data_IF_323012443746
#
_entry.id   IF_323012443746
#
_cell.length_a   1.000
_cell.length_b   1.000
_cell.length_c   1.000
_cell.angle_alpha   90.00
_cell.angle_beta   90.00
_cell.angle_gamma   90.00
#
_symmetry.space_group_name_H-M   'P 1'
#
loop_
_entity.id
_entity.type
_entity.pdbx_description
1 polymer ?
#
# COMPACT_ATOMS: atom_id res chain seq x y z
N UNK A 1 -15.48 -8.20 -6.37
CA UNK A 1 -15.04 -7.03 -5.23
C UNK A 1 -14.72 -6.96 -3.68
N UNK A 2 -16.05 -7.37 -3.12
CA UNK A 2 -16.13 -7.58 -1.75
C UNK A 2 -15.24 -8.65 -0.93
N UNK A 3 -14.57 -9.64 -1.47
CA UNK A 3 -13.92 -10.81 -1.15
C UNK A 3 -12.29 -9.98 -0.45
N UNK A 4 -11.79 -9.25 -0.96
CA UNK A 4 -10.45 -8.41 -0.40
C UNK A 4 -10.83 -7.62 1.01
N UNK A 5 -12.08 -7.07 1.13
CA UNK A 5 -11.84 -6.77 2.65
C UNK A 5 -12.11 -7.72 3.69
N UNK A 6 -11.06 -8.21 4.11
CA UNK A 6 -11.16 -9.34 4.62
C UNK A 6 -10.21 -8.78 6.00
N UNK A 7 -10.46 -9.08 7.62
CA UNK A 7 -9.89 -8.65 8.71
C UNK A 7 -8.54 -9.00 8.42
N UNK A 8 -7.86 -9.69 8.05
CA UNK A 8 -6.30 -10.14 7.55
C UNK A 8 -5.92 -9.11 6.51
N UNK A 9 -6.40 -8.39 5.69
CA UNK A 9 -6.33 -7.47 4.61
C UNK A 9 -6.36 -6.13 5.65
N UNK A 10 -7.12 -5.57 6.60
CA UNK A 10 -7.35 -4.80 7.43
C UNK A 10 -5.87 -4.61 8.71
N UNK A 11 -5.86 -6.04 9.06
CA UNK A 11 -4.39 -5.97 9.90
C UNK A 11 -3.21 -5.68 9.23
N UNK A 12 -2.77 -5.88 7.99
CA UNK A 12 -1.70 -5.89 7.57
C UNK A 12 -1.68 -4.34 6.91
N UNK A 13 -2.77 -4.42 6.33
CA UNK A 13 -2.99 -2.45 5.80
C UNK A 13 -2.34 -1.31 6.70
N UNK A 14 -3.16 -1.56 7.77
CA UNK A 14 -3.10 -0.75 9.11
C UNK A 14 -2.46 -1.18 10.15
N UNK A 15 -1.81 -2.22 10.42
CA UNK A 15 -0.88 -2.24 11.34
C UNK A 15 0.41 -2.43 11.08
N UNK A 16 0.99 -2.25 9.92
CA UNK A 16 2.13 -1.81 9.01
C UNK A 16 2.69 -0.39 9.46
N UNK A 17 1.88 0.82 9.50
CA UNK A 17 1.97 2.04 9.47
C UNK A 17 1.97 2.25 11.29
N UNK A 18 0.78 1.28 11.85
CA UNK A 18 1.03 1.57 13.13
C UNK A 18 2.36 1.12 14.21
N UNK A 19 3.17 -0.10 13.16
CA UNK A 19 4.33 -0.63 13.75
C UNK A 19 5.13 0.11 13.26
N UNK A 20 5.48 0.65 12.37
CA UNK A 20 6.30 1.88 11.80
C UNK A 20 6.32 3.22 12.88
N UNK A 21 5.60 3.76 13.10
CA UNK A 21 5.05 4.26 13.83
C UNK A 21 5.64 4.27 15.22
N UNK A 22 5.26 3.27 16.25
CA UNK A 22 5.43 2.67 17.62
C UNK A 22 7.30 2.52 17.40
N UNK A 23 7.60 1.64 16.42
CA UNK A 23 9.28 1.77 16.53
C UNK A 23 9.89 3.54 16.21
N UNK A 24 9.17 4.02 15.16
CA UNK A 24 9.58 5.80 15.55
C UNK A 24 9.77 6.00 16.45
N UNK A 25 9.08 5.99 17.48
CA UNK A 25 9.17 6.84 18.39
C UNK A 25 9.59 6.29 19.64
N UNK A 26 9.99 4.91 19.60
CA UNK A 26 10.79 4.31 20.83
C UNK A 26 12.26 4.54 20.27
N UNK A 27 12.38 4.24 18.52
CA UNK A 27 13.78 4.84 18.84
C UNK A 27 14.08 6.25 18.80
N UNK A 28 13.60 6.95 18.65
CA UNK A 28 13.71 8.37 19.00
C UNK A 28 13.84 8.45 20.45
N UNK A 29 13.02 8.05 21.56
CA UNK A 29 12.96 8.45 23.13
C UNK A 29 14.70 7.55 23.28
N UNK A 30 15.35 6.08 22.67
CA UNK A 30 16.09 5.44 23.24
C UNK A 30 17.34 6.59 22.39
N UNK A 31 17.29 8.14 21.84
CA UNK A 31 18.70 8.34 21.37
C UNK A 31 18.97 8.23 20.15
N UNK A 32 18.68 7.09 19.59
CA UNK A 32 18.42 6.80 18.32
C UNK A 32 18.22 7.21 17.19
N UNK A 33 18.70 8.99 16.87
CA UNK A 33 18.29 9.61 15.57
C UNK A 33 18.06 8.64 14.80
N UNK A 34 19.43 8.65 14.03
CA UNK A 34 19.74 7.76 12.50
C UNK A 34 18.52 6.77 12.56
N UNK A 35 18.46 6.08 13.34
CA UNK A 35 17.13 5.02 13.25
C UNK A 35 15.67 5.28 12.94
N UNK A 36 15.68 6.56 14.21
CA UNK A 36 14.17 6.99 14.36
C UNK A 36 14.29 8.11 13.17
N UNK A 37 14.95 8.60 12.04
CA UNK A 37 14.94 9.84 10.76
C UNK A 37 14.50 8.56 9.71
N UNK A 38 15.56 7.01 9.54
CA UNK A 38 15.15 6.32 8.60
C UNK A 38 14.02 5.80 8.63
N UNK A 39 13.39 5.31 10.19
CA UNK A 39 11.52 4.62 10.44
C UNK A 39 10.78 5.59 9.91
N UNK A 40 10.95 6.99 10.25
CA UNK A 40 10.34 8.22 9.98
C UNK A 40 9.91 8.28 8.33
N UNK A 41 11.17 8.22 8.05
CA UNK A 41 10.79 7.70 6.37
C UNK A 41 10.34 6.96 5.82
N UNK A 42 10.38 5.70 5.98
CA UNK A 42 9.67 4.22 5.98
C UNK A 42 8.18 4.26 6.03
N UNK A 43 7.61 4.88 7.48
CA UNK A 43 6.42 5.56 7.34
C UNK A 43 5.93 6.75 6.33
N UNK A 44 6.49 7.79 6.20
CA UNK A 44 5.85 8.61 4.67
C UNK A 44 5.93 7.90 3.83
N UNK A 45 6.75 7.24 3.45
CA UNK A 45 6.60 6.26 2.17
C UNK A 45 5.64 5.08 1.85
N UNK A 46 5.32 3.96 2.78
CA UNK A 46 4.33 3.76 2.82
C UNK A 46 3.02 4.26 3.33
N UNK A 47 2.55 5.33 3.04
CA UNK A 47 1.35 6.40 3.71
C UNK A 47 0.95 7.04 2.30
N UNK A 48 2.11 7.06 1.80
CA UNK A 48 2.33 8.12 0.11
C UNK A 48 2.16 7.12 -0.62
N UNK A 49 2.22 5.89 -0.60
CA UNK A 49 2.59 4.87 -1.74
C UNK A 49 1.56 3.70 -1.66
N UNK A 50 1.67 3.00 0.15
CA UNK A 50 0.67 2.15 -0.25
C UNK A 50 -0.79 2.79 0.20
N UNK A 51 -1.38 3.30 0.79
CA UNK A 51 -2.43 3.78 1.40
C UNK A 51 -2.74 4.86 0.02
N UNK A 52 -2.27 5.91 -0.36
CA UNK A 52 -2.71 7.27 -0.83
C UNK A 52 -3.16 6.01 -2.59
N UNK A 53 -2.12 5.32 -3.12
CA UNK A 53 -2.11 4.28 -4.22
C UNK A 53 -3.62 3.63 -4.24
N UNK A 54 -3.89 3.04 -2.83
CA UNK A 54 -5.19 2.33 -2.63
C UNK A 54 -6.77 3.48 -2.76
N UNK A 55 -6.21 4.48 -1.95
CA UNK A 55 -7.26 5.48 -1.82
C UNK A 55 -7.93 5.90 -3.16
N UNK A 56 -6.97 6.84 -4.04
CA UNK A 56 -6.93 7.54 -5.49
C UNK A 56 -6.92 6.06 -6.66
N UNK A 57 -6.31 4.90 -6.61
CA UNK A 57 -6.51 4.14 -7.52
C UNK A 57 -7.17 2.97 -7.15
N UNK A 58 -6.94 2.31 -6.46
CA UNK A 58 -7.73 1.07 -6.47
C UNK A 58 -9.51 1.31 -5.91
N UNK A 59 -9.81 2.06 -4.54
CA UNK A 59 -11.02 1.98 -4.41
C UNK A 59 -11.93 2.74 -5.47
N UNK A 60 -11.27 3.66 -6.42
CA UNK A 60 -12.44 3.90 -7.38
C UNK A 60 -12.58 3.47 -8.52
N UNK A 61 -11.12 2.36 -9.22
CA UNK A 61 -11.53 1.43 -9.97
C UNK A 61 -12.04 0.17 -9.05
N UNK A 62 -12.27 -0.21 -8.46
CA UNK A 62 -12.93 -0.85 -7.56
C UNK A 62 -14.27 -0.85 -7.30
N UNK A 63 -14.85 0.53 -7.32
CA UNK A 63 -16.20 1.00 -7.21
C UNK A 63 -16.91 0.71 -8.93
N UNK A 64 -15.83 1.20 -9.77
CA UNK A 64 -16.66 1.33 -11.32
C UNK A 64 -16.62 0.06 -11.56
N UNK A 65 -16.39 -1.17 -10.94
CA UNK A 65 -16.09 -2.50 -11.54
C UNK A 65 -17.59 -3.11 -10.44
N UNK A 66 -17.94 -2.47 -9.36
CA UNK A 66 -18.76 -2.98 -8.74
C UNK A 66 -20.33 -2.07 -9.34
N UNK A 67 -20.16 -1.06 -10.47
CA UNK A 67 -21.04 -0.08 -10.62
C UNK A 67 -21.39 -1.25 -12.00
N UNK A 68 -20.51 -1.73 -12.94
CA UNK A 68 -20.67 -2.37 -14.28
C UNK A 68 -21.32 -3.22 -13.77
N UNK A 69 -23.12 -3.27 -14.56
CA UNK A 69 -24.15 -4.40 -14.63
C UNK A 69 -23.66 -4.88 -15.99
N UNK A 70 -22.82 -6.26 -15.75
CA UNK A 70 -22.83 -7.19 -16.64
C UNK A 70 -23.86 -8.22 -16.84
N UNK A 71 -24.97 -8.14 -16.81
CA UNK A 71 -26.20 -8.84 -17.29
C UNK A 71 -26.77 -8.28 -18.47
N UNK A 72 -27.02 -8.85 -19.64
CA UNK A 72 -27.26 -8.44 -20.53
C UNK A 72 -26.15 -7.16 -21.97
N UNK A 73 -24.98 -7.51 -20.97
CA UNK A 73 -23.97 -6.86 -21.68
C UNK A 73 -23.14 -7.75 -22.85
N UNK A 74 -23.06 -6.84 -23.85
CA UNK A 74 -21.92 -8.27 -25.11
C UNK A 74 -20.72 -8.48 -24.51
N UNK A 75 -20.40 -9.23 -25.39
CA UNK A 75 -18.79 -9.66 -25.28
C UNK A 75 -17.66 -8.87 -25.50
N UNK A 76 -17.92 -7.63 -26.17
CA UNK A 76 -17.32 -6.08 -26.57
C UNK A 76 -17.40 -5.62 -25.24
N UNK A 77 -18.40 -5.16 -24.47
CA UNK A 77 -18.81 -3.86 -23.46
C UNK A 77 -17.91 -4.96 -22.04
N UNK A 78 -18.02 -6.15 -21.82
CA UNK A 78 -17.55 -6.45 -21.14
C UNK A 78 -15.86 -6.57 -21.60
N UNK A 79 -15.00 -7.00 -22.56
CA UNK A 79 -13.84 -7.10 -22.76
C UNK A 79 -13.11 -5.13 -22.15
N UNK A 80 -14.18 -4.17 -23.22
CA UNK A 80 -13.90 -2.90 -22.65
C UNK A 80 -13.56 -2.57 -21.48
N UNK A 81 -14.48 -3.22 -20.48
CA UNK A 81 -14.70 -2.64 -18.85
C UNK A 81 -13.80 -3.75 -18.25
N UNK A 82 -13.25 -4.89 -18.81
CA UNK A 82 -12.23 -5.88 -18.67
C UNK A 82 -10.57 -4.93 -18.65
N UNK A 83 -10.31 -4.41 -19.49
CA UNK A 83 -9.50 -3.93 -20.04
C UNK A 83 -8.78 -2.37 -19.14
N UNK A 84 -10.76 -1.91 -18.89
CA UNK A 84 -10.10 -0.49 -18.69
C UNK A 84 -9.99 -0.94 -16.73
N UNK A 85 -9.80 -1.85 -16.80
CA UNK A 85 -10.04 -2.37 -15.28
C UNK A 85 -8.33 -2.78 -14.98
N UNK A 86 -8.38 -3.68 -15.81
CA UNK A 86 -6.77 -4.18 -15.60
C UNK A 86 -5.79 -3.58 -16.19
N UNK A 87 -5.64 -2.57 -16.85
CA UNK A 87 -4.74 -1.49 -17.45
C UNK A 87 -3.81 -0.68 -15.72
N UNK A 88 -5.67 0.03 -15.11
CA UNK A 88 -4.82 0.83 -14.47
C UNK A 88 -4.77 0.31 -13.30
N UNK A 89 -5.26 -0.66 -12.65
CA UNK A 89 -4.97 -1.79 -11.44
C UNK A 89 -3.42 -2.64 -11.33
N UNK A 90 -2.76 -3.07 -12.69
CA UNK A 90 -1.79 -3.48 -12.44
C UNK A 90 -0.67 -2.44 -12.46
N UNK A 91 -1.06 -1.15 -12.83
CA UNK A 91 0.27 0.43 -12.59
C UNK A 91 0.24 0.89 -11.30
N UNK A 92 -1.28 0.79 -10.44
CA UNK A 92 -1.21 0.82 -9.11
C UNK A 92 -1.01 -0.06 -8.68
N UNK A 93 -0.88 -1.63 -8.65
CA UNK A 93 -0.08 -2.87 -8.10
C UNK A 93 1.15 -2.69 -8.24
N UNK A 94 2.33 -2.48 -9.45
CA UNK A 94 3.25 -2.17 -9.74
C UNK A 94 3.91 -1.24 -8.50
N UNK A 95 3.25 0.19 -8.80
CA UNK A 95 3.77 1.09 -7.72
C UNK A 95 3.64 1.16 -6.21
N UNK A 96 2.77 0.32 -5.67
CA UNK A 96 2.74 -0.36 -4.63
C UNK A 96 3.55 -1.45 -4.08
N UNK A 97 3.51 -1.91 -5.04
CA UNK A 97 4.63 -3.62 -4.99
C UNK A 97 5.75 -2.92 -5.19
N UNK A 98 6.34 -2.12 -6.08
CA UNK A 98 8.14 -1.44 -5.80
C UNK A 98 8.46 -0.41 -4.56
N UNK A 99 6.81 0.34 -3.68
CA UNK A 99 7.52 0.90 -2.78
C UNK A 99 7.16 0.71 -1.75
N UNK A 100 6.41 -0.80 -1.24
CA UNK A 100 6.37 -1.47 -0.39
C UNK A 100 7.63 -2.27 -0.07
N UNK A 101 8.24 -2.92 -0.99
CA UNK A 101 9.53 -3.42 -1.29
C UNK A 101 10.54 -2.61 -0.29
N UNK A 102 10.76 -1.10 -1.14
CA UNK A 102 12.08 -0.42 -1.22
C UNK A 102 11.26 0.05 0.75
N UNK A 103 10.54 -0.06 1.17
CA UNK A 103 10.41 0.46 2.80
C UNK A 103 10.82 -0.72 3.39
N UNK A 104 10.22 -2.11 2.71
CA UNK A 104 10.84 -3.37 3.32
C UNK A 104 12.40 -3.47 3.43
N UNK A 105 13.02 -2.92 2.82
CA UNK A 105 14.09 -2.94 2.72
C UNK A 105 14.81 -1.91 3.07
N UNK A 106 14.51 -0.48 3.46
CA UNK A 106 14.71 0.39 4.66
C UNK A 106 14.72 -0.21 5.79
N UNK A 107 13.78 -0.72 6.43
CA UNK A 107 13.33 -1.05 7.31
C UNK A 107 14.32 -1.93 7.60
N UNK A 108 14.55 -3.35 6.96
CA UNK A 108 15.94 -4.17 6.95
C UNK A 108 16.99 -3.82 6.87
N UNK A 109 17.26 -2.83 6.68
CA UNK A 109 18.69 -2.28 6.63
C UNK A 109 18.88 -1.41 8.32
N UNK A 110 17.44 -0.69 8.65
CA UNK A 110 17.80 -0.20 9.60
C UNK A 110 19.03 -0.87 10.82
N UNK A 111 18.65 -2.35 11.13
CA UNK A 111 18.81 -3.68 11.44
C UNK A 111 20.20 -3.56 11.26
N UNK A 112 21.17 -2.82 10.63
CA UNK A 112 22.38 -2.85 10.35
C UNK A 112 23.14 -1.47 10.36
N UNK A 113 22.37 -0.48 10.76
CA UNK A 113 22.87 1.21 11.35
C UNK A 113 23.38 0.61 12.83
N UNK A 114 24.65 0.93 12.96
CA UNK A 114 25.43 1.16 14.22
C UNK A 114 25.13 2.56 15.13
N UNK A 115 24.87 2.22 15.85
CA UNK A 115 24.21 3.43 16.66
C UNK A 115 25.83 3.63 17.63
N UNK A 116 26.69 4.39 17.20
CA UNK A 116 28.13 4.79 17.74
C UNK A 116 27.81 6.10 18.52
#
# INVERSE_FOLDING_TARGET
NRAILNPAFFLVFLGAPVAIAVATVVSFVDDANARAGLLAFAFVLYLTTTVATTAIGNIPLNDQLEAFDASGATSDEINGARVGYEHPRNRWHDVRTVSSASAFVLCALVAFVDVS
#
